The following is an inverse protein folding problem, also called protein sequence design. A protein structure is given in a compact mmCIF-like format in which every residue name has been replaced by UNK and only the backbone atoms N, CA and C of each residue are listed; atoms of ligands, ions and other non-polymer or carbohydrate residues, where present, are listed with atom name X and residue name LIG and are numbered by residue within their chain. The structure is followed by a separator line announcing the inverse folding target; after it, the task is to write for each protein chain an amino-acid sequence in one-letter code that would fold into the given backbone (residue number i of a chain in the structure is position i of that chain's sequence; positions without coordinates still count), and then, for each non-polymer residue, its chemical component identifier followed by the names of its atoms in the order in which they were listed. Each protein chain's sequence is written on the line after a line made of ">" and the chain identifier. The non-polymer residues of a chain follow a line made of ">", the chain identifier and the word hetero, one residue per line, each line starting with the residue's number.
data_IF_491890136798
#
_entry.id   IF_491890136798
#
_cell.length_a   1.000
_cell.length_b   1.000
_cell.length_c   1.000
_cell.angle_alpha   90.00
_cell.angle_beta   90.00
_cell.angle_gamma   90.00
#
_symmetry.space_group_name_H-M   'P 1'
#
loop_
_entity.id
_entity.type
_entity.pdbx_description
1 polymer ?
#
# COMPACT_ATOMS: atom_id res chain seq x y z
N UNK A 1 -5.51 5.79 -17.35
CA UNK A 1 -7.32 5.38 -17.88
C UNK A 1 -7.47 4.10 -17.72
N UNK A 2 -7.95 3.54 -16.61
CA UNK A 2 -8.16 2.61 -16.08
C UNK A 2 -9.18 1.80 -16.77
N UNK A 3 -9.03 0.91 -17.66
CA UNK A 3 -10.20 0.48 -18.47
C UNK A 3 -11.08 -0.28 -17.93
N UNK A 4 -12.24 -0.20 -17.79
CA UNK A 4 -13.48 -0.58 -16.72
C UNK A 4 -13.90 -1.72 -17.79
N UNK A 5 -14.52 -2.58 -16.98
CA UNK A 5 -14.55 -4.38 -17.30
C UNK A 5 -15.42 -4.06 -18.97
N UNK A 6 -16.09 -3.21 -18.80
CA UNK A 6 -17.36 -2.81 -20.21
C UNK A 6 -15.92 -2.73 -21.67
N UNK A 7 -14.60 -1.71 -21.13
CA UNK A 7 -13.63 -1.79 -22.19
C UNK A 7 -12.99 -3.17 -22.88
N UNK A 8 -13.22 -3.86 -21.29
CA UNK A 8 -12.06 -5.40 -21.86
C UNK A 8 -13.17 -6.35 -22.73
N UNK A 9 -14.60 -6.15 -22.13
CA UNK A 9 -15.64 -6.99 -22.75
C UNK A 9 -15.53 -6.92 -23.56
N UNK A 10 -15.10 -6.02 -24.73
CA UNK A 10 -15.47 -5.53 -25.99
C UNK A 10 -14.99 -6.55 -27.23
N UNK A 11 -15.69 -7.74 -27.58
CA UNK A 11 -15.39 -9.05 -28.06
C UNK A 11 -16.13 -9.69 -27.46
N UNK A 12 -16.61 -10.10 -26.39
CA UNK A 12 -17.06 -11.51 -25.20
C UNK A 12 -19.00 -11.49 -25.40
N UNK A 13 -19.77 -11.96 -26.30
CA UNK A 13 -20.80 -11.99 -25.89
C UNK A 13 -21.21 -12.54 -24.14
N UNK A 14 -21.84 -11.87 -23.56
CA UNK A 14 -21.91 -11.43 -22.20
C UNK A 14 -23.75 -11.59 -22.68
N UNK A 15 -24.33 -12.70 -21.71
CA UNK A 15 -25.79 -12.47 -21.25
C UNK A 15 -26.97 -11.61 -20.47
N UNK A 16 -25.83 -11.61 -19.14
CA UNK A 16 -25.86 -10.85 -18.23
C UNK A 16 -25.83 -9.30 -18.39
N UNK A 17 -26.80 -8.36 -17.79
CA UNK A 17 -26.06 -6.82 -17.56
C UNK A 17 -24.99 -6.34 -16.85
N UNK A 18 -24.23 -5.53 -16.94
CA UNK A 18 -22.91 -5.37 -15.98
C UNK A 18 -23.50 -4.82 -15.02
N UNK A 19 -22.65 -5.36 -14.01
CA UNK A 19 -22.80 -4.42 -12.57
C UNK A 19 -22.84 -2.54 -12.46
N UNK A 20 -22.47 -2.27 -13.48
CA UNK A 20 -22.59 -0.78 -14.12
C UNK A 20 -23.72 -0.51 -14.19
N UNK A 21 -24.44 -0.93 -15.21
CA UNK A 21 -25.57 -1.13 -15.73
C UNK A 21 -26.50 -1.20 -14.87
N UNK A 22 -26.66 -1.70 -14.16
CA UNK A 22 -27.99 -2.01 -13.27
C UNK A 22 -27.86 -1.04 -11.88
N UNK A 23 -26.27 -0.39 -11.57
CA UNK A 23 -26.56 0.19 -10.73
C UNK A 23 -27.19 1.67 -11.19
N UNK A 24 -26.53 2.06 -12.83
CA UNK A 24 -27.38 2.90 -13.22
C UNK A 24 -29.17 2.87 -13.10
N UNK A 25 -29.34 2.08 -13.98
CA UNK A 25 -30.83 1.62 -13.81
C UNK A 25 -32.08 1.46 -12.52
N UNK A 26 -30.89 1.14 -11.35
CA UNK A 26 -31.90 1.30 -10.04
C UNK A 26 -32.41 2.82 -9.67
N UNK A 27 -30.79 3.70 -10.51
CA UNK A 27 -31.20 5.28 -9.90
C UNK A 27 -32.30 5.75 -10.72
N UNK A 28 -33.07 5.21 -12.03
CA UNK A 28 -33.80 5.46 -12.87
C UNK A 28 -35.22 5.01 -12.17
N UNK A 29 -35.75 4.24 -11.08
CA UNK A 29 -36.96 3.47 -10.85
C UNK A 29 -37.49 4.48 -9.74
N UNK A 30 -38.66 4.44 -9.90
CA UNK A 30 -39.67 5.15 -9.17
C UNK A 30 -39.16 5.24 -7.50
N UNK A 31 -38.87 6.46 -6.66
CA UNK A 31 -39.40 6.71 -5.49
C UNK A 31 -40.14 6.62 -4.68
N UNK A 32 -40.10 4.80 -3.86
CA UNK A 32 -41.27 4.28 -3.37
C UNK A 32 -40.70 3.68 -1.89
N UNK A 33 -41.80 3.51 -1.05
CA UNK A 33 -40.96 2.52 0.61
C UNK A 33 -40.72 1.76 -0.16
N UNK A 34 -40.64 1.07 -0.66
CA UNK A 34 -39.83 -0.02 -0.90
C UNK A 34 -38.40 0.19 -1.46
N UNK A 35 -38.50 0.95 -2.67
CA UNK A 35 -36.93 1.38 -3.23
C UNK A 35 -36.34 1.68 -2.53
N UNK A 36 -36.62 2.62 -1.20
CA UNK A 36 -35.78 3.00 -0.63
C UNK A 36 -35.49 2.28 0.52
N UNK A 37 -35.91 0.99 0.73
CA UNK A 37 -35.67 -0.44 1.56
C UNK A 37 -34.20 -0.64 1.27
N UNK A 38 -33.79 -0.84 2.41
CA UNK A 38 -32.09 -1.45 2.46
C UNK A 38 -32.06 -3.12 1.85
N UNK A 39 -33.36 -3.90 2.03
CA UNK A 39 -33.22 -4.51 1.39
C UNK A 39 -33.31 -4.79 -0.27
N UNK A 40 -33.71 -3.60 -0.70
CA UNK A 40 -33.60 -3.45 -1.99
C UNK A 40 -32.37 -2.93 -2.63
N UNK A 41 -31.18 -2.51 -1.92
CA UNK A 41 -30.13 -2.13 -2.10
C UNK A 41 -29.62 -3.21 -2.94
N UNK A 42 -28.59 -3.00 -4.35
CA UNK A 42 -27.58 -4.06 -4.61
C UNK A 42 -26.48 -4.44 -3.58
N UNK A 43 -26.38 -5.61 -3.34
CA UNK A 43 -25.59 -6.18 -2.33
C UNK A 43 -24.18 -5.90 -2.60
N UNK A 44 -23.38 -5.40 -3.88
CA UNK A 44 -22.51 -4.75 -3.89
C UNK A 44 -22.21 -3.47 -4.06
N UNK A 45 -22.99 -2.71 -4.11
CA UNK A 45 -23.58 -1.30 -4.28
C UNK A 45 -23.79 -0.17 -2.57
N UNK A 46 -23.89 -1.86 -2.00
CA UNK A 46 -24.62 -1.50 -0.23
C UNK A 46 -23.96 -1.40 0.71
N UNK A 47 -22.92 -0.12 0.90
CA UNK A 47 -22.15 0.40 2.15
C UNK A 47 -22.60 -0.06 3.54
N UNK A 48 -23.55 -0.35 4.14
CA UNK A 48 -24.06 -0.98 4.83
C UNK A 48 -24.03 -2.03 5.46
N UNK A 49 -24.23 -2.98 4.41
CA UNK A 49 -23.96 -3.98 4.10
C UNK A 49 -22.67 -4.65 4.04
N UNK A 50 -21.59 -4.32 3.04
CA UNK A 50 -20.12 -3.92 2.39
C UNK A 50 -19.48 -3.89 3.62
N UNK A 51 -20.37 -3.10 4.97
CA UNK A 51 -19.16 -2.50 6.22
C UNK A 51 -19.38 -3.39 7.27
N UNK A 52 -20.73 -4.42 7.62
CA UNK A 52 -21.19 -5.26 8.09
C UNK A 52 -20.23 -6.25 8.82
N UNK A 53 -19.88 -7.07 10.20
CA UNK A 53 -19.33 -7.53 10.63
C UNK A 53 -19.60 -8.87 9.99
N UNK A 54 -20.45 -9.02 8.97
CA UNK A 54 -20.24 -10.91 8.41
C UNK A 54 -19.79 -10.52 7.08
N UNK A 55 -19.98 -9.15 6.64
CA UNK A 55 -18.76 -8.87 5.75
C UNK A 55 -17.27 -8.74 5.47
N UNK A 56 -17.18 -9.16 7.02
CA UNK A 56 -15.61 -9.16 7.24
C UNK A 56 -14.82 -10.41 6.08
N UNK A 57 -15.22 -11.36 5.92
CA UNK A 57 -14.72 -11.80 4.93
C UNK A 57 -14.55 -11.93 3.67
N UNK A 58 -15.45 -11.37 2.82
CA UNK A 58 -15.35 -10.17 1.64
C UNK A 58 -14.58 -9.23 1.90
N UNK A 59 -14.38 -8.21 2.91
CA UNK A 59 -13.26 -7.20 2.81
C UNK A 59 -12.31 -7.84 3.03
N UNK A 60 -11.90 -8.31 3.51
CA UNK A 60 -10.20 -9.20 3.64
C UNK A 60 -9.89 -9.87 2.23
N UNK A 61 -10.94 -10.65 1.21
CA UNK A 61 -10.36 -10.78 0.13
C UNK A 61 -10.40 -9.59 -0.50
N UNK A 62 -11.24 -8.46 -0.32
CA UNK A 62 -11.19 -7.14 -1.34
C UNK A 62 -9.83 -6.72 -1.49
N UNK A 63 -9.35 -6.56 -0.08
CA UNK A 63 -8.14 -6.16 0.34
C UNK A 63 -7.04 -6.53 -0.31
N UNK A 64 -7.15 -7.92 -0.57
CA UNK A 64 -5.94 -8.93 -0.88
C UNK A 64 -6.10 -8.75 -2.72
N UNK A 65 -7.13 -8.19 -3.18
CA UNK A 65 -7.00 -9.03 -4.83
C UNK A 65 -7.01 -7.94 -5.30
N UNK A 66 -7.66 -6.55 -4.89
CA UNK A 66 -7.26 -5.07 -5.11
C UNK A 66 -6.26 -4.55 -5.14
N UNK A 67 -4.78 -5.06 -4.36
CA UNK A 67 -3.70 -4.48 -4.35
C UNK A 67 -2.98 -5.91 -5.39
N UNK A 68 -3.32 -6.83 -5.23
CA UNK A 68 -2.60 -7.78 -6.22
C UNK A 68 -2.91 -7.84 -7.99
N UNK A 69 -4.34 -7.78 -8.24
CA UNK A 69 -4.65 -6.90 -9.58
C UNK A 69 -3.65 -6.46 -9.97
N UNK A 70 -3.95 -4.80 -8.86
CA UNK A 70 -2.81 -3.66 -9.71
C UNK A 70 -1.03 -3.77 -9.80
N UNK A 71 -0.89 -4.85 -8.89
CA UNK A 71 0.59 -5.23 -9.38
C UNK A 71 1.11 -5.81 -9.77
N UNK A 72 0.10 -6.15 -10.09
CA UNK A 72 -0.26 -7.60 -11.59
C UNK A 72 -0.16 -6.71 -13.16
N UNK A 73 -0.91 -5.78 -13.02
CA UNK A 73 -1.06 -4.95 -14.04
C UNK A 73 -0.04 -3.83 -14.28
N UNK A 74 0.76 -3.30 -13.37
CA UNK A 74 2.11 -2.78 -13.33
C UNK A 74 2.93 -3.83 -13.44
N UNK A 75 2.97 -4.86 -13.60
CA UNK A 75 4.07 -5.73 -14.20
C UNK A 75 5.15 -6.31 -13.02
N UNK A 76 4.99 -5.82 -11.81
CA UNK A 76 5.66 -6.22 -10.72
C UNK A 76 5.88 -7.79 -9.93
N UNK A 77 7.18 -8.15 -10.33
CA UNK A 77 7.35 -9.92 -10.47
C UNK A 77 7.67 -9.54 -9.37
N UNK A 78 9.11 -8.88 -8.72
CA UNK A 78 9.56 -8.71 -7.08
C UNK A 78 9.69 -7.36 -6.36
N UNK A 79 9.60 -7.38 -5.37
CA UNK A 79 10.48 -6.25 -4.42
C UNK A 79 11.45 -6.50 -3.56
N UNK A 80 11.95 -5.30 -2.58
CA UNK A 80 12.34 -5.10 -2.10
C UNK A 80 11.82 -4.54 -0.54
N UNK A 81 11.61 -4.83 0.53
CA UNK A 81 10.96 -4.39 1.24
C UNK A 81 11.64 -3.63 2.06
N UNK A 82 11.30 -2.82 2.29
CA UNK A 82 12.32 -1.87 3.33
C UNK A 82 11.73 -1.09 4.51
N UNK A 83 11.66 -1.88 5.66
CA UNK A 83 11.02 -1.54 7.19
C UNK A 83 12.27 -0.44 7.80
N UNK A 84 11.95 0.55 8.71
CA UNK A 84 12.40 1.46 9.52
C UNK A 84 11.72 2.36 10.19
N UNK A 85 12.14 3.32 11.28
CA UNK A 85 11.62 3.95 12.28
C UNK A 85 10.50 5.34 11.22
N UNK A 86 9.65 5.55 11.21
CA UNK A 86 8.61 6.55 10.90
C UNK A 86 9.16 7.76 11.86
N UNK A 87 9.97 7.77 12.83
CA UNK A 87 10.59 8.87 13.73
C UNK A 87 11.67 9.83 13.09
N UNK A 88 12.32 9.11 12.21
CA UNK A 88 13.66 9.13 11.99
C UNK A 88 13.45 10.73 11.06
N UNK A 89 14.17 11.81 11.20
CA UNK A 89 13.80 12.96 10.36
C UNK A 89 14.94 13.27 9.28
N UNK A 90 14.28 13.32 8.02
CA UNK A 90 15.32 13.24 6.90
C UNK A 90 16.57 14.52 7.17
N UNK A 91 18.10 14.28 7.41
CA UNK A 91 19.06 15.23 7.83
C UNK A 91 18.58 16.91 7.29
N UNK A 92 18.69 17.72 8.61
CA UNK A 92 18.55 19.19 8.42
C UNK A 92 16.94 19.32 8.58
N UNK A 93 16.13 18.20 8.53
CA UNK A 93 14.19 18.85 8.73
C UNK A 93 14.10 18.52 10.68
N UNK A 94 13.40 19.02 11.03
CA UNK A 94 12.95 19.44 12.32
C UNK A 94 12.71 17.25 12.41
N UNK A 95 13.26 17.35 14.15
CA UNK A 95 12.53 16.28 14.78
C UNK A 95 11.33 16.02 15.31
N UNK A 96 10.09 16.15 14.57
CA UNK A 96 8.73 16.41 14.89
C UNK A 96 8.34 15.08 15.49
N UNK A 97 9.12 13.87 15.92
CA UNK A 97 8.46 12.82 17.04
C UNK A 97 9.04 13.26 18.61
N UNK A 98 9.97 14.04 18.29
CA UNK A 98 10.83 14.18 19.83
C UNK A 98 10.05 14.87 20.89
N UNK A 99 9.98 14.16 22.08
CA UNK A 99 8.85 14.96 22.93
C UNK A 99 9.57 15.47 24.36
N UNK A 100 11.60 15.33 24.07
CA UNK A 100 11.83 15.62 25.26
C UNK A 100 13.74 16.63 24.45
N UNK A 101 14.37 17.43 24.60
CA UNK A 101 15.79 17.10 23.98
C UNK A 101 16.84 16.29 24.16
N UNK A 102 16.69 14.90 25.06
CA UNK A 102 17.42 14.06 24.95
C UNK A 102 16.54 12.97 23.50
N UNK A 103 15.90 12.85 23.47
CA UNK A 103 15.13 12.47 22.15
C UNK A 103 15.25 12.89 20.77
N UNK A 104 15.23 14.47 21.07
CA UNK A 104 15.69 15.46 19.90
C UNK A 104 17.05 14.92 19.50
N UNK A 105 17.85 15.26 20.46
CA UNK A 105 19.59 14.54 19.83
C UNK A 105 19.68 12.93 19.03
N UNK A 106 18.57 12.44 19.74
CA UNK A 106 18.92 10.83 19.49
C UNK A 106 18.31 10.56 18.08
N UNK A 107 17.32 11.10 17.54
CA UNK A 107 16.42 11.21 16.56
C UNK A 107 17.67 12.25 15.78
N UNK A 108 17.87 13.17 15.53
CA UNK A 108 18.61 14.03 14.95
C UNK A 108 20.03 13.28 14.22
N UNK A 109 20.53 12.54 15.49
CA UNK A 109 21.77 11.67 15.44
C UNK A 109 21.29 10.08 14.54
N UNK A 110 20.42 10.07 14.85
CA UNK A 110 19.72 8.93 13.45
C UNK A 110 19.33 9.17 12.16
N UNK A 111 19.46 10.66 11.98
CA UNK A 111 19.12 11.35 10.55
C UNK A 111 19.72 10.37 9.54
N UNK A 112 21.17 10.40 10.06
CA UNK A 112 22.07 9.34 8.90
C UNK A 112 21.42 8.36 8.54
N UNK A 113 20.46 7.38 9.04
CA UNK A 113 19.83 6.73 8.83
C UNK A 113 18.88 6.48 7.41
N UNK A 114 18.03 7.80 7.39
CA UNK A 114 17.39 8.36 6.35
C UNK A 114 18.22 8.10 5.09
N UNK A 115 19.44 8.75 5.32
CA UNK A 115 20.24 9.26 4.12
C UNK A 115 20.78 7.82 3.36
N UNK A 116 21.00 6.94 4.82
CA UNK A 116 21.43 5.49 4.18
C UNK A 116 19.98 4.72 3.76
N UNK A 117 18.83 4.86 3.61
CA UNK A 117 17.73 4.16 3.29
C UNK A 117 17.74 4.33 2.41
N UNK A 118 17.71 6.09 2.00
CA UNK A 118 17.34 6.71 0.57
C UNK A 118 18.38 6.34 -0.48
N UNK A 119 20.02 5.78 0.48
CA UNK A 119 20.83 5.50 -1.16
C UNK A 119 20.33 3.87 -1.53
N UNK A 120 20.67 3.41 -0.32
CA UNK A 120 19.75 2.09 -0.72
C UNK A 120 18.93 1.48 -1.46
N UNK A 121 17.83 2.37 -1.50
CA UNK A 121 16.68 1.99 -2.28
C UNK A 121 17.09 3.05 -3.60
N UNK A 122 18.24 4.01 -3.68
CA UNK A 122 18.34 4.29 -5.07
C UNK A 122 19.11 3.27 -5.88
N UNK A 123 19.91 2.93 -5.09
CA UNK A 123 21.04 1.53 -5.49
C UNK A 123 20.17 0.35 -5.96
N UNK A 124 19.06 -0.14 -4.97
CA UNK A 124 17.97 -1.26 -5.54
C UNK A 124 17.48 -1.02 -6.82
N UNK A 125 16.62 0.39 -6.65
CA UNK A 125 15.59 0.95 -7.68
C UNK A 125 16.79 1.03 -9.21
N UNK A 126 17.87 1.61 -9.19
CA UNK A 126 18.50 1.31 -10.33
C UNK A 126 19.30 -0.08 -10.90
N UNK A 127 19.20 -0.50 -10.09
CA UNK A 127 19.49 -2.11 -10.51
C UNK A 127 18.64 -2.78 -11.24
N UNK A 128 17.01 -2.70 -10.46
CA UNK A 128 15.73 -3.01 -10.95
C UNK A 128 15.71 -2.36 -12.41
N UNK A 129 15.82 -1.31 -12.47
CA UNK A 129 15.42 -0.13 -13.50
C UNK A 129 16.43 -0.67 -14.91
N UNK A 130 17.89 -1.00 -14.52
CA UNK A 130 18.63 -1.74 -15.64
C UNK A 130 18.65 -3.53 -15.93
N UNK A 131 18.00 -3.81 -14.49
CA UNK A 131 17.97 -5.55 -15.02
C UNK A 131 16.55 -5.97 -15.68
N UNK A 132 15.54 -5.36 -15.02
CA UNK A 132 14.20 -5.80 -15.31
C UNK A 132 13.19 -4.78 -15.73
N UNK A 133 13.51 -3.00 -16.33
CA UNK A 133 13.21 -2.28 -16.82
C UNK A 133 11.96 -1.82 -15.36
N UNK A 134 12.50 -1.85 -14.01
CA UNK A 134 11.26 -1.56 -12.89
C UNK A 134 10.65 -2.65 -12.78
N UNK A 135 10.39 -3.64 -13.38
CA UNK A 135 9.82 -5.32 -12.33
C UNK A 135 9.92 -5.79 -11.72
N UNK A 136 11.32 -5.91 -11.26
CA UNK A 136 12.04 -6.67 -10.26
C UNK A 136 12.77 -6.12 -8.68
N UNK A 137 12.97 -6.49 -7.94
CA UNK A 137 13.43 -5.79 -6.82
C UNK A 137 13.01 -4.58 -6.50
N UNK A 138 11.94 -4.02 -6.82
CA UNK A 138 10.80 -3.10 -6.80
C UNK A 138 11.03 -2.59 -5.55
N UNK A 139 11.05 -1.06 -4.83
CA UNK A 139 11.54 -0.83 -3.73
C UNK A 139 9.97 -0.69 -3.42
N UNK A 140 9.50 -1.66 -1.97
CA UNK A 140 7.72 -1.21 -1.30
C UNK A 140 8.65 -1.03 0.33
N UNK A 141 7.55 0.27 0.89
CA UNK A 141 7.66 0.57 1.97
C UNK A 141 6.16 0.67 2.92
N UNK A 142 6.17 0.87 4.10
CA UNK A 142 4.87 1.26 4.70
C UNK A 142 4.22 2.56 4.79
N UNK A 143 5.02 3.50 3.24
CA UNK A 143 4.46 4.95 2.88
C UNK A 143 4.69 6.08 3.86
N UNK A 144 4.71 5.58 5.32
CA UNK A 144 4.95 6.36 6.33
C UNK A 144 6.35 7.73 6.28
N UNK A 145 6.23 8.63 6.94
CA UNK A 145 7.75 9.41 7.16
C UNK A 145 8.50 8.50 7.36
N UNK A 146 9.64 9.60 7.36
CA UNK A 146 10.88 9.19 7.76
C UNK A 146 11.75 7.48 6.54
N UNK A 147 11.80 6.85 7.71
CA UNK A 147 12.92 5.63 6.78
C UNK A 147 11.77 5.27 5.25
N UNK A 148 10.72 5.20 5.67
CA UNK A 148 9.57 4.57 4.79
C UNK A 148 9.58 5.96 3.20
N UNK A 149 9.69 6.90 4.04
CA UNK A 149 9.45 8.11 3.31
C UNK A 149 10.88 7.84 2.01
N UNK A 150 12.30 7.66 3.10
CA UNK A 150 13.22 8.35 2.72
C UNK A 150 13.98 6.74 1.40
N UNK A 151 13.39 5.32 1.66
CA UNK A 151 13.12 4.37 0.50
C UNK A 151 12.39 4.31 -0.88
N UNK A 152 11.03 5.29 -0.32
CA UNK A 152 10.02 5.68 -1.75
C UNK A 152 10.47 6.95 -2.57
N UNK A 153 11.30 8.07 -1.82
CA UNK A 153 12.14 9.18 -2.38
C UNK A 153 13.33 8.27 -3.26
N UNK A 154 14.33 7.75 -2.46
CA UNK A 154 16.03 6.79 -2.72
C UNK A 154 15.16 6.65 -4.24
N UNK A 155 13.69 5.91 -4.49
CA UNK A 155 13.79 5.22 -5.75
C UNK A 155 13.22 6.31 -7.11
N UNK A 156 12.45 7.30 -6.29
CA UNK A 156 12.27 8.28 -7.08
C UNK A 156 13.50 9.66 -7.48
N UNK A 157 14.19 9.87 -6.91
CA UNK A 157 15.64 10.44 -7.35
C UNK A 157 15.97 9.77 -8.33
N UNK A 158 16.17 8.36 -8.97
CA UNK A 158 16.27 7.71 -9.80
C UNK A 158 15.68 7.85 -11.45
N UNK A 159 14.05 8.42 -11.16
CA UNK A 159 13.45 7.77 -11.89
C UNK A 159 12.23 6.61 -11.42
N UNK A 160 12.56 5.63 -11.10
CA UNK A 160 12.11 4.87 -10.79
C UNK A 160 10.59 4.66 -9.79
N UNK A 161 9.73 3.52 -10.33
CA UNK A 161 8.75 3.07 -9.41
C UNK A 161 8.93 2.83 -8.29
N UNK A 162 7.84 3.06 -7.32
CA UNK A 162 8.27 2.33 -5.79
C UNK A 162 6.77 2.70 -5.14
N UNK A 163 6.62 1.39 -4.34
CA UNK A 163 4.80 1.15 -3.60
C UNK A 163 5.18 1.54 -2.24
N UNK A 164 3.95 2.18 -2.08
CA UNK A 164 3.83 2.20 -0.69
C UNK A 164 2.43 1.32 -0.04
N UNK A 165 2.55 0.60 1.12
CA UNK A 165 1.45 0.06 1.48
C UNK A 165 1.04 0.64 3.21
N UNK A 166 0.18 1.52 2.84
CA UNK A 166 -0.31 1.97 4.13
C UNK A 166 -1.40 1.45 4.72
N UNK A 167 -1.64 2.12 6.45
CA UNK A 167 -2.20 1.01 6.74
C UNK A 167 -3.17 2.53 7.66
N UNK A 168 -4.88 2.44 7.60
CA UNK A 168 -5.56 3.38 8.60
C UNK A 168 -5.00 3.02 9.97
N UNK A 169 -4.93 4.02 10.58
CA UNK A 169 -4.44 4.12 12.16
C UNK A 169 -5.50 5.22 12.63
N UNK A 170 -5.48 5.54 13.78
CA UNK A 170 -6.59 6.71 14.85
C UNK A 170 -5.86 8.10 14.39
N UNK A 171 -4.30 7.89 14.40
CA UNK A 171 -4.08 9.04 14.07
C UNK A 171 -3.67 8.75 12.50
N UNK A 172 -4.18 9.42 11.38
CA UNK A 172 -3.62 9.47 10.35
C UNK A 172 -2.14 9.66 10.00
N UNK A 173 -1.71 8.88 9.19
CA UNK A 173 -0.64 9.16 8.81
C UNK A 173 -0.94 9.29 6.75
N UNK A 174 -0.93 10.33 6.27
CA UNK A 174 -1.36 10.99 4.70
C UNK A 174 0.54 9.84 4.21
N UNK A 175 0.22 9.38 2.79
CA UNK A 175 1.14 8.44 2.48
C UNK A 175 2.13 9.47 2.20
N UNK A 176 3.48 9.50 1.99
CA UNK A 176 4.39 10.22 1.73
C UNK A 176 4.58 10.90 0.47
N UNK A 177 4.75 11.43 -0.46
CA UNK A 177 5.16 12.52 -1.09
C UNK A 177 5.67 11.73 -2.61
N UNK A 178 6.42 10.68 -1.99
CA UNK A 178 7.60 10.03 -3.20
C UNK A 178 6.82 8.89 -3.91
N UNK A 179 6.23 8.21 -3.13
CA UNK A 179 5.81 6.86 -3.40
C UNK A 179 5.06 7.46 -5.02
N UNK A 180 5.32 6.17 -5.78
CA UNK A 180 4.27 6.37 -7.16
C UNK A 180 2.57 6.29 -6.44
N UNK A 181 2.26 7.10 -7.57
CA UNK A 181 0.53 7.61 -6.99
C UNK A 181 -0.04 6.03 -7.22
N UNK A 182 -0.12 5.54 -8.27
CA UNK A 182 -0.81 4.33 -8.88
C UNK A 182 -0.44 2.74 -8.08
N UNK A 183 0.35 3.04 -7.08
CA UNK A 183 1.27 2.29 -6.52
C UNK A 183 1.06 2.22 -5.12
N UNK A 184 0.16 3.48 -4.52
CA UNK A 184 0.19 4.07 -3.29
C UNK A 184 -1.57 3.07 -2.93
N UNK A 185 -1.66 2.09 -1.60
CA UNK A 185 -2.26 1.56 -1.51
C UNK A 185 -2.67 1.54 0.36
N UNK A 186 -4.21 1.74 0.77
CA UNK A 186 -4.04 1.86 1.82
C UNK A 186 -5.16 0.88 2.57
N UNK A 187 -4.46 0.21 3.31
CA UNK A 187 -5.55 -1.30 4.24
C UNK A 187 -5.71 -0.88 5.36
N UNK A 188 -7.16 -1.74 5.67
CA UNK A 188 -7.88 -1.61 7.29
C UNK A 188 -7.22 -3.03 7.53
N UNK A 189 -6.88 -3.95 7.16
CA UNK A 189 -6.65 -4.86 7.92
C UNK A 189 -4.76 -5.46 8.00
N UNK A 190 -4.33 -4.91 8.99
CA UNK A 190 -3.01 -5.57 9.63
C UNK A 190 -2.70 -6.84 8.57
N UNK A 191 -2.85 -7.85 9.05
CA UNK A 191 -2.68 -9.00 8.93
C UNK A 191 -2.80 -9.13 7.05
N UNK A 192 -3.68 -8.67 6.20
CA UNK A 192 -3.50 -8.19 4.15
C UNK A 192 -2.22 -7.63 4.49
N UNK A 193 -2.01 -6.27 5.00
CA UNK A 193 -0.51 -5.41 4.87
C UNK A 193 0.33 -6.19 4.84
N UNK A 194 0.54 -7.23 5.62
CA UNK A 194 1.74 -8.03 6.38
C UNK A 194 1.92 -9.04 4.74
N UNK A 195 1.20 -9.58 4.80
CA UNK A 195 1.15 -10.93 3.98
C UNK A 195 1.40 -10.01 2.83
N UNK A 196 1.14 -8.90 1.99
CA UNK A 196 1.31 -8.15 0.75
C UNK A 196 2.99 -7.87 1.26
N UNK A 197 3.58 -7.40 1.73
CA UNK A 197 4.87 -7.51 2.07
C UNK A 197 6.04 -8.51 1.33
N UNK A 198 5.23 -9.83 2.29
CA UNK A 198 5.70 -11.15 1.61
C UNK A 198 5.69 -12.01 0.53
N UNK A 199 4.27 -11.45 0.24
CA UNK A 199 4.34 -12.39 -1.12
C UNK A 199 5.32 -12.01 -2.67
N UNK A 200 5.88 -10.69 -2.32
CA UNK A 200 6.50 -10.70 -3.83
C UNK A 200 8.13 -10.36 -2.97
N UNK A 201 8.52 -10.27 -2.00
CA UNK A 201 9.90 -10.24 -1.06
C UNK A 201 10.91 -11.17 -1.85
N UNK A 202 11.44 -10.65 -2.81
CA UNK A 202 13.18 -11.37 -2.92
C UNK A 202 14.07 -11.15 -1.61
N UNK A 203 13.79 -9.83 -1.10
CA UNK A 203 14.93 -9.20 -0.18
C UNK A 203 14.22 -8.30 1.01
N UNK A 204 14.69 -7.80 2.19
CA UNK A 204 14.45 -7.35 3.02
C UNK A 204 15.12 -6.26 3.82
N UNK A 205 15.12 -5.11 3.86
CA UNK A 205 16.51 -4.19 4.55
C UNK A 205 15.32 -4.21 5.53
N UNK A 206 16.08 -4.22 7.00
CA UNK A 206 15.57 -3.83 8.19
C UNK A 206 16.76 -2.40 8.61
N UNK A 207 16.17 -1.11 8.57
CA UNK A 207 17.17 0.10 9.64
C UNK A 207 16.36 0.19 10.85
N UNK A 208 17.03 1.08 11.89
CA UNK A 208 16.63 1.06 12.58
C UNK A 208 15.58 1.85 13.28
N UNK A 209 14.52 1.05 13.69
CA UNK A 209 12.62 1.05 14.13
C UNK A 209 12.35 0.77 15.36
N UNK A 210 10.91 0.84 15.38
CA UNK A 210 10.64 0.73 16.61
C UNK A 210 9.94 -0.31 16.40
N UNK A 211 8.85 -1.19 17.50
CA UNK A 211 7.83 -1.96 17.79
C UNK A 211 7.75 -1.90 16.49
N UNK A 212 6.56 -1.57 15.48
CA UNK A 212 6.25 -1.96 13.89
C UNK A 212 7.73 -2.79 13.15
N UNK A 213 8.67 -1.73 13.52
CA UNK A 213 9.76 -2.75 12.66
C UNK A 213 10.33 -4.09 13.05
N UNK A 214 10.18 -4.07 14.40
CA UNK A 214 10.65 -5.36 15.15
C UNK A 214 9.38 -6.57 14.76
N UNK A 215 8.48 -6.46 14.81
CA UNK A 215 7.25 -7.36 14.56
C UNK A 215 7.02 -7.48 12.94
N UNK A 216 7.33 -6.53 11.75
CA UNK A 216 8.18 -7.52 10.76
C UNK A 216 9.11 -7.76 10.79
N UNK A 217 10.00 -7.75 11.38
CA UNK A 217 11.62 -8.47 11.28
C UNK A 217 10.87 -9.94 11.54
N UNK A 218 10.83 -9.58 12.81
CA UNK A 218 10.65 -11.30 13.80
C UNK A 218 9.53 -12.21 12.77
N UNK A 219 7.87 -11.68 12.18
CA UNK A 219 7.52 -12.21 11.16
C UNK A 219 8.25 -12.95 9.60
N UNK A 220 8.90 -12.09 9.58
CA UNK A 220 10.04 -12.60 8.40
C UNK A 220 11.10 -13.95 9.01
N UNK A 221 11.83 -13.92 9.69
CA UNK A 221 12.63 -14.34 10.45
C UNK A 221 11.56 -15.19 10.96
N UNK A 222 10.76 -16.10 11.36
CA UNK A 222 9.84 -17.19 11.79
C UNK A 222 9.62 -17.55 10.44
N UNK A 223 8.93 -17.16 9.56
CA UNK A 223 8.66 -18.13 7.92
C UNK A 223 10.04 -18.13 7.45
N UNK A 224 11.25 -17.40 7.29
CA UNK A 224 12.42 -18.16 7.36
C UNK A 224 13.02 -19.27 7.98
N UNK A 225 12.62 -19.55 9.10
CA UNK A 225 12.85 -20.52 9.89
C UNK A 225 12.43 -21.63 9.81
N UNK A 226 10.85 -21.69 9.62
CA UNK A 226 9.68 -22.95 9.37
C UNK A 226 9.68 -23.45 8.09
#
# INVERSE_FOLDING_TARGET
>A
MRMTDDDKAKGTWDPFPSSHSDKQELAAKPDTPQTRSPSYRLAYADEDFLTSAAMRGVRLQLELVKTEMALVEAGILSTVVLFGGARIPEPGKAAWAARNPAQKARLEANSRFYSEARRFAGLCSQHSADASGSKEFVVVTGGGPGVMEAGNRGAGDVGAVSIALNIVLPHEQAPNLYATPELCFNFHYFAIRKMHFLLRAKAMAIFPGGFGTLDELFEALTLIQT
#
